data_IF_357120607127
#
_entry.id   IF_357120607127
#
_cell.length_a   1.000
_cell.length_b   1.000
_cell.length_c   1.000
_cell.angle_alpha   90.00
_cell.angle_beta   90.00
_cell.angle_gamma   90.00
#
_symmetry.space_group_name_H-M   'P 1'
#
loop_
_entity.id
_entity.type
_entity.pdbx_description
1 polymer ?
#
# COMPACT_ATOMS: atom_id res chain seq x y z
N UNK A 1 -2.24 -6.38 -31.73
CA UNK A 1 -3.07 -7.69 -32.08
C UNK A 1 -2.33 -8.60 -32.46
N UNK A 2 -2.03 -9.53 -30.67
CA UNK A 2 -1.55 -10.83 -30.94
C UNK A 2 -2.61 -11.83 -30.38
N UNK A 3 -2.68 -12.67 -31.34
CA UNK A 3 -3.03 -13.92 -31.22
C UNK A 3 -3.21 -15.35 -30.00
N UNK A 4 -4.32 -15.49 -30.00
CA UNK A 4 -4.18 -16.49 -28.41
C UNK A 4 -4.03 -17.99 -29.75
N UNK A 5 -3.36 -18.94 -29.35
CA UNK A 5 -3.26 -20.45 -29.79
C UNK A 5 -3.63 -21.53 -28.43
N UNK A 6 -4.89 -21.90 -28.26
CA UNK A 6 -4.77 -22.96 -27.50
C UNK A 6 -4.23 -24.54 -27.95
N UNK A 7 -3.66 -24.89 -27.18
CA UNK A 7 -3.36 -26.50 -27.34
C UNK A 7 -3.89 -27.44 -25.78
N UNK A 8 -5.03 -28.43 -26.73
CA UNK A 8 -5.57 -29.32 -26.22
C UNK A 8 -4.70 -30.74 -26.23
N UNK A 9 -4.34 -31.27 -25.03
CA UNK A 9 -4.13 -32.49 -25.09
C UNK A 9 -4.63 -33.52 -24.14
N UNK A 10 -5.50 -34.55 -24.74
CA UNK A 10 -6.45 -35.45 -23.97
C UNK A 10 -5.93 -36.73 -24.30
N UNK A 11 -5.69 -37.48 -24.10
CA UNK A 11 -5.61 -39.40 -23.65
C UNK A 11 -4.51 -40.23 -24.12
N UNK A 12 -4.07 -40.53 -22.57
CA UNK A 12 -4.27 -41.89 -22.17
C UNK A 12 -3.02 -43.16 -23.00
N UNK A 13 -2.80 -44.24 -22.26
CA UNK A 13 -2.74 -45.25 -21.15
C UNK A 13 -1.09 -45.45 -20.83
N UNK A 14 -1.60 -46.11 -19.44
CA UNK A 14 -0.91 -47.33 -19.00
C UNK A 14 0.36 -46.99 -18.32
N UNK A 15 1.29 -47.79 -17.17
CA UNK A 15 0.61 -48.81 -16.54
C UNK A 15 0.71 -49.19 -14.91
N UNK A 16 0.04 -49.68 -14.32
CA UNK A 16 -0.34 -50.54 -13.11
C UNK A 16 1.28 -50.72 -12.68
N UNK A 17 1.65 -50.43 -11.62
CA UNK A 17 2.50 -50.74 -10.59
C UNK A 17 3.27 -49.82 -9.38
N UNK A 18 1.98 -49.14 -8.78
CA UNK A 18 3.25 -48.50 -7.17
C UNK A 18 1.74 -48.97 -6.06
N UNK A 19 0.21 -49.70 -6.12
CA UNK A 19 -0.48 -50.04 -5.06
C UNK A 19 0.29 -50.81 -4.00
N UNK A 20 1.29 -51.08 -3.75
CA UNK A 20 1.90 -52.00 -2.68
C UNK A 20 3.18 -51.28 -1.46
N UNK A 21 3.70 -49.95 -2.02
CA UNK A 21 4.35 -48.98 -0.63
C UNK A 21 4.00 -48.29 0.25
N UNK A 22 3.16 -47.83 -0.42
CA UNK A 22 2.11 -46.90 0.94
C UNK A 22 1.27 -47.29 1.66
N UNK A 23 1.39 -48.77 2.25
CA UNK A 23 0.51 -49.29 3.20
C UNK A 23 1.32 -49.54 4.53
N UNK A 24 2.11 -49.06 4.58
CA UNK A 24 3.67 -49.84 5.81
C UNK A 24 3.82 -48.52 6.51
N UNK A 25 3.85 -47.46 6.25
CA UNK A 25 4.33 -46.29 6.71
C UNK A 25 3.41 -45.66 7.61
N UNK A 26 2.15 -45.86 7.74
CA UNK A 26 1.13 -45.27 8.34
C UNK A 26 1.39 -45.95 10.01
N UNK A 27 2.19 -46.72 10.46
CA UNK A 27 2.34 -47.22 11.58
C UNK A 27 3.31 -46.79 12.52
N UNK A 28 4.23 -45.84 12.49
CA UNK A 28 5.73 -45.32 12.94
C UNK A 28 5.46 -44.14 12.77
N UNK A 29 4.27 -42.96 13.46
CA UNK A 29 4.71 -41.90 13.95
C UNK A 29 3.71 -41.38 14.63
N UNK A 30 3.87 -41.49 15.79
CA UNK A 30 3.19 -40.88 17.34
C UNK A 30 4.53 -40.16 17.93
N UNK A 31 4.79 -39.30 17.88
CA UNK A 31 5.96 -38.62 18.73
C UNK A 31 6.84 -37.81 17.52
N UNK A 32 6.43 -36.63 18.16
CA UNK A 32 7.55 -35.58 17.19
C UNK A 32 7.15 -34.25 16.61
N UNK A 33 6.28 -33.49 17.11
CA UNK A 33 5.72 -32.29 16.08
C UNK A 33 7.05 -31.69 15.62
N UNK A 34 7.50 -31.74 14.33
CA UNK A 34 8.30 -30.79 13.51
C UNK A 34 7.75 -31.30 12.01
N UNK A 35 6.97 -30.38 11.66
CA UNK A 35 6.84 -30.72 10.11
C UNK A 35 8.30 -29.91 9.86
N UNK A 36 8.67 -30.76 8.82
CA UNK A 36 9.92 -30.26 7.85
C UNK A 36 9.29 -30.19 6.49
N UNK A 37 8.98 -29.04 6.17
CA UNK A 37 8.70 -28.68 4.78
C UNK A 37 9.86 -28.65 4.26
N UNK A 38 10.51 -29.30 3.31
CA UNK A 38 11.01 -29.38 1.77
C UNK A 38 10.93 -28.64 0.91
N UNK A 39 11.46 -27.36 0.45
CA UNK A 39 11.38 -27.24 -0.83
C UNK A 39 12.31 -27.52 -1.25
N UNK A 40 12.11 -28.40 -2.76
CA UNK A 40 13.12 -29.45 -3.72
C UNK A 40 13.94 -28.00 -4.14
N UNK A 41 14.97 -26.78 -3.74
CA UNK A 41 15.76 -26.71 -5.08
C UNK A 41 16.15 -27.44 -5.60
N UNK A 42 16.66 -27.35 -6.94
CA UNK A 42 17.29 -28.08 -7.75
C UNK A 42 18.77 -27.46 -7.39
N UNK A 43 19.78 -27.85 -6.96
CA UNK A 43 20.77 -27.74 -6.60
C UNK A 43 20.94 -27.95 -4.89
N UNK A 44 21.09 -29.16 -4.01
CA UNK A 44 21.98 -29.45 -3.56
C UNK A 44 22.50 -29.16 -2.15
N UNK A 45 22.11 -27.97 -1.73
CA UNK A 45 22.08 -27.93 -0.39
C UNK A 45 20.89 -27.64 0.64
N UNK A 46 21.19 -28.15 1.53
CA UNK A 46 19.28 -28.34 3.17
C UNK A 46 20.12 -27.06 3.63
N UNK A 47 19.62 -26.15 3.81
CA UNK A 47 19.38 -24.99 4.41
C UNK A 47 18.34 -25.27 5.80
N UNK A 48 18.68 -25.83 7.10
CA UNK A 48 17.42 -25.26 7.67
C UNK A 48 18.14 -24.16 8.73
N UNK A 49 16.29 -23.37 8.36
CA UNK A 49 16.39 -22.16 9.61
C UNK A 49 15.41 -22.50 10.81
N UNK A 50 16.14 -21.85 11.80
CA UNK A 50 15.51 -22.04 13.07
C UNK A 50 14.28 -21.06 12.98
N UNK A 51 13.07 -21.47 13.53
CA UNK A 51 11.88 -20.44 13.06
C UNK A 51 11.94 -20.09 14.54
N UNK A 52 11.68 -19.00 14.51
CA UNK A 52 11.37 -17.91 16.00
C UNK A 52 10.03 -17.80 15.65
N UNK A 53 9.30 -18.29 16.17
CA UNK A 53 7.55 -18.06 16.46
C UNK A 53 7.23 -16.89 16.67
N UNK A 54 6.33 -15.74 15.29
CA UNK A 54 6.29 -14.37 15.85
C UNK A 54 4.44 -14.91 14.84
N UNK A 55 3.42 -15.11 15.53
CA UNK A 55 2.15 -15.14 15.46
C UNK A 55 1.75 -16.46 14.90
N UNK A 56 0.90 -17.01 15.12
CA UNK A 56 0.07 -18.33 14.95
C UNK A 56 -0.71 -18.60 13.43
N UNK A 57 -0.29 -17.71 12.48
CA UNK A 57 -1.40 -17.74 11.37
C UNK A 57 -0.78 -18.60 10.56
N UNK A 58 -1.39 -19.57 10.55
CA UNK A 58 -0.42 -20.31 9.50
C UNK A 58 -1.37 -20.70 8.10
N UNK A 59 -1.12 -20.51 6.67
CA UNK A 59 -1.85 -20.26 5.51
C UNK A 59 -1.90 -21.47 4.83
N UNK A 60 -3.40 -21.42 4.66
CA UNK A 60 -3.87 -22.34 3.88
C UNK A 60 -3.26 -23.17 2.29
N UNK A 61 -2.81 -23.72 2.16
CA UNK A 61 -2.55 -24.25 1.11
C UNK A 61 -2.89 -23.61 -0.14
N UNK A 62 -4.21 -23.44 -0.05
CA UNK A 62 -4.72 -22.35 -1.50
C UNK A 62 -4.22 -21.30 -0.97
N UNK A 63 -3.76 -20.40 -0.37
CA UNK A 63 -3.21 -19.22 0.03
C UNK A 63 -1.71 -19.32 -0.11
N UNK A 64 -1.33 -20.31 0.16
CA UNK A 64 0.17 -20.49 -0.09
C UNK A 64 0.55 -20.49 -1.57
N UNK A 65 -0.20 -21.21 -2.82
CA UNK A 65 -0.42 -21.29 -4.26
C UNK A 65 -0.34 -20.03 -4.96
N UNK A 66 -1.80 -19.26 -4.27
CA UNK A 66 -2.16 -18.03 -4.81
C UNK A 66 -1.05 -17.09 -4.71
N UNK A 67 -0.39 -17.09 -3.12
CA UNK A 67 0.63 -15.72 -2.94
C UNK A 67 2.08 -16.34 -3.23
N UNK A 68 2.43 -17.53 -3.81
CA UNK A 68 3.71 -18.04 -3.61
C UNK A 68 5.18 -17.22 -4.46
N UNK A 69 4.59 -16.41 -5.52
CA UNK A 69 5.41 -15.56 -5.94
C UNK A 69 5.64 -14.49 -5.53
N UNK A 70 4.70 -13.69 -4.25
CA UNK A 70 4.55 -12.71 -3.58
C UNK A 70 5.84 -13.36 -2.45
N UNK A 71 5.81 -14.55 -1.37
CA UNK A 71 6.05 -15.51 -0.15
C UNK A 71 7.83 -15.18 -0.96
N UNK A 72 8.02 -16.03 -2.34
CA UNK A 72 9.38 -15.73 -2.96
C UNK A 72 9.89 -13.85 -2.85
N UNK A 73 9.12 -12.94 -2.59
CA UNK A 73 9.77 -11.65 -3.02
C UNK A 73 10.30 -11.07 -1.15
N UNK A 74 8.96 -11.08 -0.54
CA UNK A 74 9.58 -10.98 0.98
C UNK A 74 9.20 -12.18 1.46
N UNK A 75 9.45 -12.61 1.74
CA UNK A 75 9.61 -14.24 2.94
C UNK A 75 7.89 -14.21 3.35
N UNK A 76 7.66 -15.55 3.68
CA UNK A 76 6.46 -16.68 4.82
C UNK A 76 6.30 -15.47 5.91
N UNK A 77 7.25 -14.73 6.43
CA UNK A 77 6.63 -14.30 7.71
C UNK A 77 5.97 -12.52 7.50
N UNK A 78 6.71 -12.14 6.68
CA UNK A 78 6.18 -11.19 6.03
C UNK A 78 4.67 -11.04 5.73
N UNK A 79 4.44 -12.27 4.57
CA UNK A 79 2.90 -13.14 4.15
C UNK A 79 1.79 -12.99 5.41
N UNK A 80 2.26 -13.77 6.80
CA UNK A 80 2.05 -14.03 7.87
C UNK A 80 1.23 -12.77 8.66
N UNK A 81 2.23 -11.84 8.24
CA UNK A 81 2.12 -10.39 9.15
C UNK A 81 0.79 -9.60 8.30
N UNK A 82 1.25 -9.45 6.78
CA UNK A 82 -0.12 -9.10 6.10
C UNK A 82 -1.59 -9.52 6.11
N UNK A 83 -1.42 -10.73 6.53
CA UNK A 83 -2.68 -11.89 6.41
C UNK A 83 -3.41 -11.43 7.78
N UNK A 84 -2.83 -11.06 8.51
CA UNK A 84 -2.84 -10.63 10.31
C UNK A 84 -3.46 -9.52 9.97
N UNK A 85 -3.57 -8.21 8.92
CA UNK A 85 -3.29 -6.61 8.56
C UNK A 85 -5.19 -6.68 8.57
N UNK A 86 -5.60 -5.50 9.36
CA UNK A 86 -6.91 -4.90 8.79
C UNK A 86 -6.22 -3.36 8.80
N UNK A 87 -7.14 -2.97 7.54
CA UNK A 87 -6.79 -1.52 6.48
C UNK A 87 -7.45 -0.88 6.76
N UNK A 88 -8.25 0.16 7.32
CA UNK A 88 -8.58 1.32 6.61
C UNK A 88 -8.70 1.83 5.18
N UNK A 89 -9.74 2.15 4.26
CA UNK A 89 -9.02 2.86 3.16
C UNK A 89 -10.60 4.18 3.18
N UNK A 90 -10.27 5.41 3.55
CA UNK A 90 -11.12 6.06 3.36
C UNK A 90 -11.13 7.21 2.78
N UNK A 91 -12.44 7.50 1.90
CA UNK A 91 -12.20 8.01 0.35
C UNK A 91 -12.24 7.11 -0.58
N UNK A 92 -12.62 6.89 -1.66
CA UNK A 92 -12.79 5.55 -2.33
C UNK A 92 -13.05 6.38 -4.36
N UNK A 93 -11.85 7.44 -4.51
CA UNK A 93 -11.96 7.68 -5.76
C UNK A 93 -11.29 7.13 -6.40
N UNK A 94 -10.60 7.81 -7.58
CA UNK A 94 -9.63 6.73 -8.47
C UNK A 94 -8.57 6.54 -7.93
N UNK A 95 -8.52 7.21 -6.99
CA UNK A 95 -6.52 6.72 -6.22
C UNK A 95 -7.22 6.12 -5.06
N UNK A 96 -8.35 5.50 -4.59
CA UNK A 96 -8.65 4.75 -3.57
C UNK A 96 -8.88 3.72 -4.17
N UNK A 97 -9.55 3.51 -5.44
CA UNK A 97 -9.76 2.21 -5.99
C UNK A 97 -8.48 1.61 -6.38
N UNK A 98 -7.67 2.15 -6.45
CA UNK A 98 -6.54 2.11 -7.33
C UNK A 98 -5.59 1.49 -5.48
N UNK A 99 -5.88 2.22 -4.37
CA UNK A 99 -4.86 1.50 -3.28
C UNK A 99 -5.91 0.09 -2.78
N UNK A 100 -6.97 0.38 -2.70
CA UNK A 100 -7.85 -1.17 -2.51
C UNK A 100 -7.62 -2.09 -3.36
N UNK A 101 -7.45 -1.99 -4.28
CA UNK A 101 -6.98 -3.18 -5.15
C UNK A 101 -5.50 -3.86 -4.91
N UNK A 102 -5.13 -2.93 -5.29
CA UNK A 102 -3.33 -3.42 -4.64
C UNK A 102 -3.11 -4.07 -3.35
N UNK A 103 -3.79 -3.50 -2.16
CA UNK A 103 -4.19 -4.05 -0.84
C UNK A 103 -4.87 -5.46 -0.90
N UNK A 104 -6.14 -5.12 -1.74
CA UNK A 104 -6.69 -6.59 -1.94
C UNK A 104 -5.63 -7.96 -2.40
N UNK A 105 -5.44 -7.58 -3.14
CA UNK A 105 -4.61 -8.47 -3.85
C UNK A 105 -3.16 -8.99 -3.10
N UNK A 106 -2.88 -7.96 -2.40
CA UNK A 106 -2.00 -8.51 -1.60
C UNK A 106 -2.44 -9.47 -0.23
N UNK A 107 -3.29 -9.79 -0.11
CA UNK A 107 -4.14 -10.80 0.65
C UNK A 107 -4.55 -10.61 2.35
N UNK A 108 -4.06 -8.98 2.70
CA UNK A 108 -4.60 -8.75 4.32
C UNK A 108 -5.62 -9.39 4.62
N UNK A 109 -6.15 -9.36 6.05
CA UNK A 109 -7.08 -9.86 6.72
C UNK A 109 -8.18 -9.28 6.20
N UNK A 110 -8.29 -7.93 6.25
CA UNK A 110 -9.56 -7.30 5.98
C UNK A 110 -9.06 -5.97 5.79
N UNK A 111 -10.06 -5.44 4.77
CA UNK A 111 -10.42 -3.95 3.76
C UNK A 111 -11.59 -3.59 4.25
N UNK A 112 -11.64 -2.17 5.34
CA UNK A 112 -12.77 -1.56 4.92
C UNK A 112 -12.74 0.10 4.59
N UNK A 113 -13.87 0.10 3.44
CA UNK A 113 -14.16 0.73 2.05
C UNK A 113 -14.84 1.69 3.15
N UNK A 114 -14.17 3.06 3.29
CA UNK A 114 -15.32 4.17 3.85
C UNK A 114 -15.51 5.25 2.83
N UNK A 115 -16.33 5.42 2.10
CA UNK A 115 -16.60 6.56 1.74
C UNK A 115 -18.50 7.11 1.63
N UNK A 116 -18.53 8.87 1.91
CA UNK A 116 -19.73 8.82 2.20
C UNK A 116 -20.60 9.50 1.03
N UNK A 117 -19.48 9.72 -0.19
CA UNK A 117 -19.75 10.00 -1.48
C UNK A 117 -20.30 9.06 -2.50
N UNK A 118 -21.42 9.54 -3.19
CA UNK A 118 -22.50 9.14 -4.02
C UNK A 118 -21.23 9.04 -5.22
N UNK A 119 -21.47 7.84 -5.97
CA UNK A 119 -20.92 7.83 -6.95
C UNK A 119 -21.30 8.80 -8.25
N UNK A 120 -20.50 9.36 -9.26
CA UNK A 120 -20.78 10.28 -9.63
C UNK A 120 -20.06 9.95 -11.15
N UNK A 121 -20.86 10.77 -12.29
CA UNK A 121 -20.16 10.58 -13.75
C UNK A 121 -18.65 10.84 -14.18
N UNK A 122 -17.83 11.85 -12.88
CA UNK A 122 -16.62 11.93 -12.80
C UNK A 122 -15.56 10.66 -12.51
N UNK A 123 -16.10 9.69 -11.94
CA UNK A 123 -15.68 9.20 -11.41
C UNK A 123 -15.28 7.86 -12.42
N UNK A 124 -16.13 7.93 -13.58
CA UNK A 124 -15.76 6.64 -14.37
C UNK A 124 -14.69 7.14 -15.26
N UNK A 125 -13.77 8.13 -14.53
CA UNK A 125 -12.73 8.19 -15.86
C UNK A 125 -11.63 7.32 -14.86
N UNK A 126 -11.43 7.20 -13.36
CA UNK A 126 -10.71 6.62 -12.66
C UNK A 126 -11.01 5.60 -11.71
N UNK A 127 -12.12 5.60 -11.13
CA UNK A 127 -13.06 4.55 -10.54
C UNK A 127 -13.10 3.13 -11.21
N UNK A 128 -12.40 2.38 -11.59
CA UNK A 128 -13.29 1.33 -11.82
C UNK A 128 -13.52 0.04 -10.91
N UNK A 129 -13.69 -0.08 -9.82
CA UNK A 129 -14.28 -0.38 -8.94
C UNK A 129 -16.28 -0.31 -8.83
N UNK A 130 -16.51 0.31 -8.31
CA UNK A 130 -18.23 1.33 -8.89
C UNK A 130 -18.81 0.51 -10.33
N UNK A 131 -19.29 0.05 -10.46
CA UNK A 131 -19.87 -0.23 -12.31
C UNK A 131 -20.34 0.96 -12.67
N UNK A 132 -20.53 1.73 -13.73
CA UNK A 132 -21.40 2.61 -14.21
C UNK A 132 -22.87 2.35 -13.65
N UNK A 133 -23.45 1.05 -14.08
CA UNK A 133 -24.91 1.25 -13.80
C UNK A 133 -25.14 1.34 -12.47
N UNK A 134 -24.12 1.93 -11.02
CA UNK A 134 -24.15 2.11 -10.01
C UNK A 134 -24.22 4.00 -9.41
N UNK A 135 -24.60 4.47 -10.76
CA UNK A 135 -24.91 6.16 -10.88
C UNK A 135 -25.93 6.34 -9.50
N UNK A 136 -25.56 7.59 -8.64
CA UNK A 136 -26.11 7.84 -7.66
C UNK A 136 -26.19 6.61 -6.53
N UNK A 137 -25.63 5.66 -6.14
CA UNK A 137 -25.60 5.05 -5.01
C UNK A 137 -24.25 5.18 -4.46
N UNK A 138 -23.95 5.00 -3.26
CA UNK A 138 -22.27 5.19 -2.20
C UNK A 138 -21.28 4.11 -3.29
N UNK A 139 -20.42 5.39 -3.08
CA UNK A 139 -19.13 4.23 -3.46
C UNK A 139 -18.65 3.37 -3.03
N UNK A 140 -18.55 3.79 -1.99
CA UNK A 140 -18.11 2.04 -0.91
C UNK A 140 -18.52 0.93 -0.84
N UNK A 141 -20.43 1.03 -1.20
CA UNK A 141 -20.94 0.35 -1.50
C UNK A 141 -21.31 -0.61 -2.89
N UNK A 142 -20.84 0.51 -3.99
CA UNK A 142 -21.02 -0.13 -5.10
C UNK A 142 -19.63 -0.81 -5.75
N UNK A 143 -18.77 -0.06 -5.10
CA UNK A 143 -17.24 -1.00 -5.45
C UNK A 143 -16.85 -2.16 -4.38
N UNK A 144 -17.79 -2.67 -3.22
CA UNK A 144 -17.99 -3.79 -2.55
C UNK A 144 -17.61 -5.35 -3.92
N UNK A 145 -18.71 -5.12 -4.48
CA UNK A 145 -19.04 -6.23 -5.40
C UNK A 145 -17.77 -6.67 -6.52
N UNK A 146 -17.21 -5.77 -7.17
CA UNK A 146 -15.93 -6.08 -7.98
C UNK A 146 -14.78 -5.97 -7.01
N UNK A 147 -14.54 -5.25 -5.79
CA UNK A 147 -13.61 -5.25 -5.22
C UNK A 147 -13.08 -6.62 -4.43
N UNK A 148 -14.31 -7.37 -4.29
CA UNK A 148 -14.54 -9.15 -3.27
C UNK A 148 -14.42 -9.92 -4.70
N UNK A 149 -14.15 -10.03 -5.56
CA UNK A 149 -14.04 -10.30 -6.91
C UNK A 149 -12.28 -10.74 -6.69
N UNK A 150 -11.93 -9.53 -6.88
CA UNK A 150 -10.15 -9.28 -7.09
C UNK A 150 -9.76 -10.66 -5.84
N UNK A 151 -10.21 -10.84 -4.73
CA UNK A 151 -9.44 -11.69 -3.86
C UNK A 151 -10.54 -12.70 -2.47
N UNK A 152 -10.81 -13.09 -2.97
CA UNK A 152 -12.26 -13.86 -1.81
C UNK A 152 -11.38 -14.03 -0.79
N UNK A 153 -10.49 -14.22 0.04
CA UNK A 153 -9.71 -14.59 1.07
C UNK A 153 -9.63 -13.25 1.74
N UNK A 154 -10.10 -12.11 1.32
CA UNK A 154 -10.15 -10.77 2.13
C UNK A 154 -11.29 -10.58 2.81
N UNK A 155 -11.37 -10.17 3.65
CA UNK A 155 -13.25 -9.83 4.05
C UNK A 155 -13.34 -8.35 3.76
N UNK A 156 -14.10 -7.97 3.47
CA UNK A 156 -14.25 -6.51 2.79
C UNK A 156 -15.92 -5.82 3.56
N UNK A 157 -15.42 -4.63 3.88
CA UNK A 157 -16.42 -3.81 4.27
C UNK A 157 -16.55 -2.64 3.51
N UNK A 158 -18.43 -2.26 3.81
CA UNK A 158 -18.18 -0.85 3.00
C UNK A 158 -18.77 -0.43 4.11
N UNK A 159 -18.46 0.78 4.55
CA UNK A 159 -18.61 2.02 5.37
C UNK A 159 -19.20 3.58 4.97
N UNK A 160 -20.58 4.04 5.11
CA UNK A 160 -21.08 4.88 4.44
C UNK A 160 -21.12 6.15 5.13
N UNK A 161 -20.79 6.04 6.40
CA UNK A 161 -21.09 7.13 7.69
C UNK A 161 -19.99 8.24 7.19
N UNK A 162 -20.22 9.45 7.53
CA UNK A 162 -19.33 10.32 7.22
C UNK A 162 -17.75 10.22 8.19
N UNK A 163 -16.54 10.69 7.50
CA UNK A 163 -15.58 10.53 8.29
C UNK A 163 -15.17 11.28 9.05
N UNK A 164 -15.93 12.84 9.26
CA UNK A 164 -16.11 13.40 10.06
C UNK A 164 -16.88 12.91 11.40
N UNK A 165 -17.99 11.90 11.41
CA UNK A 165 -18.79 11.86 12.31
C UNK A 165 -18.14 10.31 13.38
N UNK A 166 -17.02 9.50 12.58
CA UNK A 166 -16.47 9.09 13.48
C UNK A 166 -15.70 9.28 14.69
N UNK A 167 -15.96 8.62 15.43
CA UNK A 167 -15.64 8.60 16.86
C UNK A 167 -13.80 8.10 16.89
N UNK A 168 -13.40 8.80 17.69
CA UNK A 168 -11.67 8.26 17.91
C UNK A 168 -11.32 7.11 17.89
N UNK A 169 -11.98 6.37 18.48
CA UNK A 169 -11.94 5.12 18.61
C UNK A 169 -12.25 3.81 17.56
N UNK A 170 -13.03 4.21 16.58
CA UNK A 170 -13.08 3.45 15.60
C UNK A 170 -12.30 3.38 14.92
N UNK A 171 -10.98 4.12 14.47
CA UNK A 171 -9.83 3.71 14.02
C UNK A 171 -8.83 3.17 14.48
N UNK A 172 -8.96 2.84 16.41
CA UNK A 172 -8.33 1.63 16.96
C UNK A 172 -8.63 0.73 16.29
N UNK A 173 -9.37 0.08 15.85
CA UNK A 173 -9.94 -1.65 15.11
C UNK A 173 -8.68 -1.59 13.95
N UNK A 174 -8.07 -0.81 13.45
CA UNK A 174 -7.22 -0.87 12.44
C UNK A 174 -5.94 -1.06 12.65
N UNK A 175 -5.13 -1.90 11.86
CA UNK A 175 -3.78 -2.10 11.14
C UNK A 175 -2.70 -0.68 11.06
N UNK A 176 -3.36 0.01 10.00
CA UNK A 176 -3.34 0.86 8.96
C UNK A 176 -4.49 1.55 8.81
N UNK A 177 -4.21 2.90 8.57
CA UNK A 177 -5.68 3.99 8.28
C UNK A 177 -4.91 4.60 7.31
N UNK A 178 -5.61 4.66 6.27
CA UNK A 178 -5.39 5.58 4.91
C UNK A 178 -6.09 6.61 4.22
N UNK A 179 -6.28 7.91 4.91
CA UNK A 179 -7.15 8.92 4.35
C UNK A 179 -6.39 9.59 3.14
N UNK A 180 -7.80 9.83 1.86
CA UNK A 180 -8.12 10.48 0.69
C UNK A 180 -8.79 11.37 0.78
N UNK A 181 -8.49 12.54 0.08
CA UNK A 181 -9.71 13.40 -0.05
C UNK A 181 -10.05 14.14 0.85
N UNK A 182 -9.34 14.20 2.21
CA UNK A 182 -9.99 14.97 3.14
C UNK A 182 -9.71 16.00 3.41
N UNK A 183 -10.22 16.92 4.75
CA UNK A 183 -9.18 18.41 4.87
C UNK A 183 -8.53 18.28 5.79
N UNK A 184 -7.66 19.29 6.08
CA UNK A 184 -6.46 19.30 7.12
C UNK A 184 -7.15 18.61 8.60
N UNK A 185 -8.16 19.45 8.76
CA UNK A 185 -8.39 19.23 10.58
C UNK A 185 -8.11 17.84 10.62
N UNK A 186 -9.36 17.34 9.58
CA UNK A 186 -9.64 15.45 9.63
C UNK A 186 -8.58 15.13 9.92
N UNK A 187 -7.56 15.21 8.69
CA UNK A 187 -6.35 14.68 8.65
C UNK A 187 -5.13 14.62 9.82
N UNK A 188 -5.27 16.06 10.48
CA UNK A 188 -4.50 15.99 11.99
C UNK A 188 -5.16 15.31 13.12
N UNK A 189 -6.55 15.57 13.25
CA UNK A 189 -7.48 14.30 14.02
C UNK A 189 -6.83 12.85 14.23
N UNK A 190 -7.06 12.80 12.71
CA UNK A 190 -6.94 11.16 12.59
C UNK A 190 -5.47 10.71 12.78
N UNK A 191 -4.57 11.58 12.36
CA UNK A 191 -3.30 11.35 12.83
C UNK A 191 -3.31 11.20 14.12
N UNK A 192 -3.32 12.38 15.12
CA UNK A 192 -3.22 12.35 16.46
C UNK A 192 -3.73 11.30 16.81
N UNK A 193 -5.03 10.62 16.64
CA UNK A 193 -5.68 9.25 17.56
C UNK A 193 -4.34 7.87 16.61
N UNK A 194 -4.42 7.79 15.70
CA UNK A 194 -3.62 7.06 15.01
C UNK A 194 -2.28 6.70 16.13
N UNK A 195 -1.48 7.88 16.28
CA UNK A 195 -0.77 8.31 17.34
C UNK A 195 -0.62 7.45 18.63
N UNK A 196 -2.22 8.44 19.13
CA UNK A 196 -2.44 7.63 20.59
C UNK A 196 -2.35 6.14 20.72
N UNK A 197 -3.05 5.53 19.31
CA UNK A 197 -3.38 3.86 19.37
C UNK A 197 -2.47 2.74 18.78
N UNK A 198 -1.26 3.88 18.71
CA UNK A 198 -0.17 2.71 17.93
C UNK A 198 -0.38 2.20 16.56
N UNK A 199 -1.52 2.93 15.56
CA UNK A 199 -1.51 2.72 14.18
C UNK A 199 -1.60 2.91 13.35
N UNK A 200 -0.81 2.65 12.30
CA UNK A 200 -0.01 3.42 11.26
C UNK A 200 -0.56 4.18 10.43
N UNK A 201 -0.52 5.38 10.04
CA UNK A 201 -1.00 6.41 9.32
C UNK A 201 -0.84 6.66 8.32
N UNK A 202 -1.87 6.90 7.51
CA UNK A 202 -0.98 7.37 5.69
C UNK A 202 -1.92 8.56 5.22
N UNK A 203 -1.78 9.61 4.25
CA UNK A 203 -2.27 10.17 3.65
C UNK A 203 -2.07 10.52 2.37
N UNK A 204 -2.94 10.39 1.41
CA UNK A 204 -2.59 10.80 -0.19
C UNK A 204 -4.21 11.55 -1.04
N UNK A 205 -3.51 11.82 -1.79
CA UNK A 205 -4.41 12.91 -2.77
C UNK A 205 -3.41 12.74 -4.00
N UNK A 206 -5.25 12.90 -5.01
CA UNK A 206 -4.50 12.87 -6.26
C UNK A 206 -5.19 14.42 -6.90
N UNK A 207 -4.45 15.11 -7.81
CA UNK A 207 -5.03 16.30 -8.18
C UNK A 207 -4.53 16.57 -9.60
N UNK A 208 -5.02 16.10 -10.59
CA UNK A 208 -4.46 16.04 -12.13
C UNK A 208 -3.37 15.10 -11.94
N UNK A 209 -2.47 15.91 -12.18
CA UNK A 209 -0.92 15.41 -12.86
C UNK A 209 -0.31 15.07 -11.44
N UNK A 210 -0.78 15.98 -10.92
CA UNK A 210 0.11 16.18 -9.13
C UNK A 210 -0.59 15.08 -8.13
N UNK A 211 -0.11 13.90 -7.71
CA UNK A 211 -0.27 13.35 -6.25
C UNK A 211 1.12 13.39 -5.33
N UNK A 212 0.39 13.30 -3.73
CA UNK A 212 0.95 13.48 -2.59
C UNK A 212 0.48 11.52 -1.89
N UNK A 213 1.80 11.51 -1.09
CA UNK A 213 1.29 10.40 -0.14
C UNK A 213 2.46 11.01 0.78
N UNK A 214 1.84 10.35 1.97
CA UNK A 214 2.58 11.09 3.44
C UNK A 214 2.49 9.90 4.79
N UNK A 215 3.26 9.46 4.94
CA UNK A 215 3.10 8.45 6.09
C UNK A 215 3.52 8.85 7.59
N UNK A 216 3.02 8.42 8.61
CA UNK A 216 3.03 8.70 10.06
C UNK A 216 3.21 7.08 10.89
N UNK A 217 4.53 6.55 10.84
CA UNK A 217 4.48 5.17 11.12
C UNK A 217 5.47 5.26 12.36
N UNK A 218 4.97 6.19 13.05
CA UNK A 218 5.50 6.90 14.10
C UNK A 218 7.28 6.19 14.40
N UNK A 219 7.85 5.15 15.69
CA UNK A 219 9.04 4.66 15.13
C UNK A 219 8.90 3.33 14.51
N UNK A 220 9.28 3.10 13.91
CA UNK A 220 8.89 1.96 12.86
C UNK A 220 10.11 0.46 12.46
N UNK A 221 9.97 -0.42 13.42
CA UNK A 221 10.77 -1.59 12.88
C UNK A 221 10.73 -2.25 11.62
N UNK A 222 11.87 -2.40 10.93
CA UNK A 222 11.58 -3.02 9.69
C UNK A 222 12.89 -3.62 9.66
N UNK A 223 13.22 -4.86 9.15
CA UNK A 223 13.91 -5.44 8.28
C UNK A 223 14.44 -4.85 7.27
N UNK A 224 15.75 -4.95 6.31
CA UNK A 224 16.65 -5.10 5.38
C UNK A 224 17.67 -5.80 4.98
N UNK A 225 17.29 -6.75 3.58
CA UNK A 225 18.61 -7.74 3.54
C UNK A 225 19.71 -6.73 3.02
N UNK A 226 20.55 -6.70 3.57
CA UNK A 226 22.15 -5.84 2.96
C UNK A 226 22.90 -7.52 2.34
N UNK A 227 23.33 -7.20 1.30
CA UNK A 227 24.51 -7.77 0.75
C UNK A 227 25.84 -7.52 1.13
N UNK A 228 26.49 -8.41 2.00
CA UNK A 228 27.77 -8.07 1.64
C UNK A 228 28.78 -9.04 1.47
N UNK A 229 30.43 -8.39 0.91
CA UNK A 229 31.10 -9.08 0.51
C UNK A 229 31.63 -9.78 1.78
N UNK A 230 31.34 -11.21 1.93
CA UNK A 230 32.36 -11.91 2.77
C UNK A 230 33.63 -12.51 2.02
N UNK A 231 34.83 -12.19 2.35
CA UNK A 231 36.40 -11.98 1.59
C UNK A 231 36.28 -13.94 2.52
N UNK A 232 37.00 -14.85 1.95
CA UNK A 232 36.97 -16.32 1.55
C UNK A 232 38.29 -16.86 1.50
N UNK A 233 39.24 -15.60 1.23
CA UNK A 233 40.86 -16.20 0.92
C UNK A 233 41.13 -16.48 2.02
N UNK A 234 42.38 -17.46 1.70
CA UNK A 234 42.84 -17.74 3.07
C UNK A 234 44.29 -16.99 3.10
N UNK A 235 45.14 -16.50 4.18
CA UNK A 235 46.44 -15.71 4.04
C UNK A 235 47.14 -16.29 2.99
N UNK A 236 47.49 -15.45 1.35
CA UNK A 236 48.24 -15.81 1.04
C UNK A 236 47.50 -16.27 -0.85
N UNK A 237 46.44 -16.10 -0.32
CA UNK A 237 45.24 -16.70 -2.17
C UNK A 237 44.98 -15.41 -2.64
N UNK A 238 44.66 -14.62 -3.92
CA UNK A 238 44.57 -14.18 -4.49
C UNK A 238 42.77 -14.00 -3.57
N UNK A 239 42.17 -12.73 -3.45
CA UNK A 239 41.09 -11.64 -2.87
C UNK A 239 39.50 -12.48 -3.31
N UNK A 240 39.00 -13.40 -2.58
CA UNK A 240 37.81 -14.18 -3.44
C UNK A 240 37.07 -13.55 -2.05
N UNK A 241 35.82 -13.25 -2.48
CA UNK A 241 34.67 -12.58 -2.16
C UNK A 241 33.56 -13.01 -2.66
N UNK A 242 32.54 -13.63 -1.82
CA UNK A 242 30.89 -14.16 -1.39
C UNK A 242 30.08 -13.17 -1.45
N UNK A 243 29.36 -12.86 -2.19
CA UNK A 243 28.27 -12.21 -1.51
C UNK A 243 27.34 -12.96 -1.01
N UNK A 244 27.20 -12.13 0.61
CA UNK A 244 26.27 -12.71 1.48
C UNK A 244 25.76 -12.04 1.86
N UNK A 245 24.19 -12.26 1.44
CA UNK A 245 22.44 -11.42 2.69
C UNK A 245 22.32 -11.72 3.52
N UNK A 246 22.80 -10.51 4.32
CA UNK A 246 22.14 -10.66 6.03
C UNK A 246 21.12 -9.53 6.00
N UNK A 247 20.15 -10.37 6.87
CA UNK A 247 18.79 -9.50 7.52
C UNK A 247 19.57 -8.48 8.86
N UNK A 248 19.21 -7.37 8.38
CA UNK A 248 19.54 -6.25 9.37
C UNK A 248 18.23 -5.72 9.82
N UNK A 249 18.24 -5.49 11.23
CA UNK A 249 17.12 -4.87 11.67
C UNK A 249 17.46 -3.25 12.22
N UNK A 250 16.45 -2.26 11.53
CA UNK A 250 16.44 -1.01 11.72
C UNK A 250 15.18 -0.48 12.01
N UNK A 251 15.35 1.19 12.37
CA UNK A 251 14.06 1.98 13.42
C UNK A 251 14.23 2.87 12.48
N UNK A 252 13.05 3.37 12.07
CA UNK A 252 12.71 5.16 11.34
C UNK A 252 11.73 5.62 12.42
N UNK A 253 12.16 7.33 12.60
CA UNK A 253 11.35 8.01 13.42
C UNK A 253 10.28 8.77 12.41
N UNK A 254 9.19 8.63 11.93
CA UNK A 254 8.27 9.59 11.65
C UNK A 254 7.42 10.78 12.30
N UNK A 255 7.69 11.78 11.41
CA UNK A 255 6.86 13.07 12.58
C UNK A 255 5.59 12.73 11.84
N UNK A 256 4.68 13.53 13.05
CA UNK A 256 3.01 13.97 12.48
C UNK A 256 2.71 14.78 11.51
N UNK A 257 1.61 14.21 11.02
CA UNK A 257 0.66 15.34 10.29
C UNK A 257 1.35 16.62 9.88
N UNK A 258 0.86 17.27 11.92
CA UNK A 258 1.26 18.37 11.90
C UNK A 258 2.44 19.59 11.35
N UNK A 259 3.43 18.47 11.25
CA UNK A 259 4.93 18.96 10.48
C UNK A 259 5.12 19.36 9.08
N UNK A 260 3.75 18.72 8.23
CA UNK A 260 3.51 19.66 7.23
C UNK A 260 3.33 20.78 7.25
N UNK A 261 2.11 21.13 8.26
CA UNK A 261 1.67 22.37 7.97
C UNK A 261 2.86 23.45 8.94
N UNK A 262 3.96 23.12 9.75
CA UNK A 262 4.30 24.06 10.19
C UNK A 262 5.63 23.71 9.50
N UNK A 263 5.42 23.29 8.43
CA UNK A 263 7.22 23.57 7.49
C UNK A 263 7.33 24.69 6.77
N UNK A 264 8.62 25.52 7.46
CA UNK A 264 8.67 26.62 6.66
C UNK A 264 9.34 26.45 5.40
N UNK A 265 8.82 27.58 4.48
CA UNK A 265 9.16 27.38 2.92
C UNK A 265 10.17 28.31 2.84
N UNK A 266 10.34 29.12 3.84
CA UNK A 266 11.42 29.82 3.76
C UNK A 266 12.83 30.16 4.56
N UNK A 267 12.99 28.79 4.82
CA UNK A 267 14.41 27.72 5.56
C UNK A 267 15.06 27.81 4.34
N UNK A 268 16.55 28.08 4.46
CA UNK A 268 17.58 28.38 3.22
C UNK A 268 17.98 26.78 3.37
N UNK A 269 17.92 26.02 4.01
CA UNK A 269 18.06 23.93 4.19
C UNK A 269 17.12 23.68 2.78
N UNK A 270 15.35 24.71 2.97
CA UNK A 270 14.71 23.90 1.54
C UNK A 270 14.87 24.51 0.35
N UNK A 271 15.53 25.77 0.31
CA UNK A 271 16.16 26.44 -0.99
C UNK A 271 16.41 25.50 -1.49
N UNK A 272 17.36 24.63 -1.21
CA UNK A 272 18.22 23.90 -2.35
C UNK A 272 17.27 22.50 -2.42
N UNK A 273 16.67 22.06 -1.95
CA UNK A 273 15.69 20.91 -1.82
C UNK A 273 14.82 21.32 -2.91
N UNK A 274 14.09 22.47 -2.68
CA UNK A 274 12.50 23.22 -3.90
C UNK A 274 13.75 23.28 -5.14
N UNK A 275 15.39 23.61 -5.49
CA UNK A 275 15.91 23.67 -6.71
C UNK A 275 15.64 21.61 -7.46
N UNK A 276 15.91 21.31 -6.77
CA UNK A 276 16.02 19.79 -6.90
C UNK A 276 14.70 18.84 -7.52
N UNK A 277 13.51 19.09 -6.06
CA UNK A 277 12.45 18.03 -5.89
C UNK A 277 11.68 18.97 -6.48
N UNK A 278 11.13 20.41 -6.61
CA UNK A 278 9.95 21.18 -7.12
C UNK A 278 9.71 21.43 -6.20
N UNK A 279 8.14 22.32 -6.34
CA UNK A 279 7.51 22.98 -5.33
C UNK A 279 6.62 22.01 -5.18
N UNK A 280 6.94 20.86 -4.52
CA UNK A 280 5.08 19.95 -4.46
C UNK A 280 4.97 20.36 -3.32
N UNK A 281 5.92 20.39 -1.88
CA UNK A 281 5.29 20.30 -0.91
C UNK A 281 4.33 22.27 -0.56
N UNK A 282 5.13 23.23 -1.35
CA UNK A 282 4.13 24.06 -1.13
C UNK A 282 3.00 23.85 -2.10
N UNK A 283 2.92 23.26 -3.01
CA UNK A 283 1.56 23.37 -3.70
C UNK A 283 0.96 22.55 -3.53
N UNK A 284 1.04 21.45 -2.83
CA UNK A 284 0.05 20.80 -1.24
C UNK A 284 -0.53 21.55 -0.38
N UNK A 285 0.32 22.45 0.10
CA UNK A 285 -0.42 23.71 1.13
C UNK A 285 -1.35 23.91 0.39
N UNK A 286 -1.22 24.85 -0.97
CA UNK A 286 -2.08 25.36 -1.22
C UNK A 286 -3.57 24.61 -1.76
N UNK A 287 -2.98 23.47 -2.47
CA UNK A 287 -4.28 22.70 -2.63
C UNK A 287 -4.96 22.16 -1.41
N UNK A 288 -3.95 21.65 -0.36
CA UNK A 288 -5.06 21.83 0.88
C UNK A 288 -6.13 22.59 2.04
N UNK A 289 -5.40 23.90 1.06
CA UNK A 289 -5.75 25.19 1.82
C UNK A 289 -6.95 25.52 0.82
N UNK A 290 -6.88 25.40 -0.63
CA UNK A 290 -7.92 25.45 -1.32
C UNK A 290 -9.35 24.45 -0.82
N UNK A 291 -9.00 23.63 -0.11
CA UNK A 291 -10.18 22.35 0.04
C UNK A 291 -10.74 22.82 1.48
N UNK A 292 -9.98 23.10 1.77
CA UNK A 292 -10.24 23.79 3.61
C UNK A 292 -11.21 24.76 3.24
N UNK A 293 -10.79 25.76 2.64
CA UNK A 293 -11.85 26.54 2.01
C UNK A 293 -13.28 26.76 1.39
N UNK A 294 -13.39 25.90 0.13
CA UNK A 294 -14.01 25.43 -0.31
C UNK A 294 -15.25 24.31 -0.60
N UNK A 295 -14.34 23.64 0.58
CA UNK A 295 -15.19 22.36 0.80
C UNK A 295 -15.30 21.25 0.17
N UNK A 296 -14.23 21.76 -1.24
CA UNK A 296 -13.76 20.79 -2.37
C UNK A 296 -12.39 21.07 -3.09
N UNK A 297 -12.56 20.33 -3.96
CA UNK A 297 -11.09 20.14 -4.86
C UNK A 297 -11.48 20.96 -6.21
N UNK A 298 -10.71 21.54 -7.07
CA UNK A 298 -10.58 22.41 -7.85
C UNK A 298 -11.83 21.82 -8.98
N UNK A 299 -12.32 22.06 -9.27
CA UNK A 299 -13.44 21.80 -11.03
C UNK A 299 -13.04 22.40 -12.17
N UNK A 300 -12.73 21.01 -12.99
CA UNK A 300 -12.14 21.37 -14.19
C UNK A 300 -13.21 21.88 -15.36
N UNK A 301 -14.37 22.12 -14.88
CA UNK A 301 -15.33 23.22 -16.34
C UNK A 301 -15.19 24.32 -15.86
N UNK A 302 -15.08 24.68 -14.39
CA UNK A 302 -15.05 26.12 -13.98
C UNK A 302 -13.17 26.84 -13.40
N UNK A 303 -12.09 26.12 -14.78
CA UNK A 303 -10.85 26.04 -14.81
C UNK A 303 -10.64 27.90 -14.47
N UNK A 304 -10.76 28.78 -15.37
CA UNK A 304 -10.30 30.24 -15.14
C UNK A 304 -10.26 30.72 -14.06
N UNK A 305 -11.93 30.23 -13.98
CA UNK A 305 -12.43 31.07 -11.95
C UNK A 305 -11.28 30.15 -10.90
N UNK A 306 -11.51 29.27 -11.40
CA UNK A 306 -10.74 28.17 -10.11
C UNK A 306 -9.05 28.52 -9.91
N UNK A 307 -8.67 28.65 -11.19
CA UNK A 307 -7.11 29.16 -11.40
C UNK A 307 -6.64 30.82 -10.57
N UNK A 308 -7.48 31.77 -10.93
CA UNK A 308 -7.71 32.66 -10.22
C UNK A 308 -8.12 32.85 -8.59
N UNK A 309 -8.80 31.66 -7.97
CA UNK A 309 -9.04 31.02 -6.64
C UNK A 309 -7.64 30.74 -5.84
N UNK A 310 -7.47 29.78 -7.06
CA UNK A 310 -5.61 28.65 -7.37
C UNK A 310 -4.23 29.86 -7.06
N UNK A 311 -4.54 30.80 -7.40
CA UNK A 311 -2.97 31.64 -7.51
C UNK A 311 -3.58 32.51 -6.12
N UNK A 312 -4.80 33.17 -5.90
CA UNK A 312 -4.94 34.12 -4.50
C UNK A 312 -4.50 33.29 -3.47
N UNK A 313 -4.64 31.96 -3.10
CA UNK A 313 -3.96 31.16 -2.19
C UNK A 313 -2.95 30.77 -2.14
N UNK A 314 -2.08 30.59 -3.51
CA UNK A 314 -0.37 30.77 -3.27
C UNK A 314 0.22 31.91 -3.04
N UNK A 315 -0.61 32.93 -3.68
CA UNK A 315 0.09 34.23 -3.19
C UNK A 315 0.41 34.91 -1.91
N UNK A 316 -0.81 33.79 -0.80
CA UNK A 316 -0.80 34.39 0.54
C UNK A 316 -0.18 33.48 1.35
N UNK A 317 0.41 31.95 1.06
CA UNK A 317 0.77 31.06 0.93
C UNK A 317 2.45 30.70 0.87
N UNK A 318 2.65 30.94 -0.71
CA UNK A 318 4.18 30.54 -0.90
C UNK A 318 4.38 31.59 -2.20
N UNK A 319 4.34 32.59 -2.14
CA UNK A 319 4.71 33.30 -3.20
C UNK A 319 5.62 33.21 -4.02
N UNK A 320 5.40 33.13 -5.17
CA UNK A 320 7.16 33.03 -6.03
C UNK A 320 7.41 31.35 -6.23
N UNK A 321 6.74 30.64 -5.37
CA UNK A 321 7.51 29.24 -4.68
C UNK A 321 6.81 28.41 -5.57
N UNK A 322 5.37 28.41 -6.10
CA UNK A 322 5.09 27.59 -7.11
C UNK A 322 4.40 28.47 -8.56
N UNK A 323 4.99 27.60 -9.69
CA UNK A 323 4.70 28.21 -10.96
C UNK A 323 3.48 27.90 -11.55
N UNK A 324 2.73 29.10 -11.96
CA UNK A 324 1.63 29.42 -12.64
C UNK A 324 1.46 27.61 -13.62
N UNK A 325 2.33 27.46 -14.35
CA UNK A 325 2.32 26.02 -15.34
C UNK A 325 2.03 25.07 -13.85
N UNK A 326 2.27 25.11 -12.77
CA UNK A 326 1.89 23.57 -12.09
C UNK A 326 0.44 23.91 -11.78
N UNK A 327 -0.31 24.74 -11.38
CA UNK A 327 -1.95 24.91 -11.39
C UNK A 327 -2.85 24.58 -12.40
N UNK A 328 -1.99 24.73 -13.29
CA UNK A 328 -2.97 24.20 -14.94
C UNK A 328 -2.95 22.77 -14.99
N UNK A 329 -1.92 21.61 -14.53
CA UNK A 329 -2.34 20.62 -14.32
C UNK A 329 -3.09 19.89 -12.94
N UNK A 330 -3.81 20.67 -12.13
CA UNK A 330 -3.74 20.31 -10.94
C UNK A 330 -5.61 19.75 -10.70
N UNK A 331 -6.23 19.25 -12.16
CA UNK A 331 -7.89 19.62 -12.08
C UNK A 331 -7.90 18.08 -12.41
N UNK A 332 -8.97 17.49 -12.20
CA UNK A 332 -10.00 15.94 -11.71
C UNK A 332 -8.70 15.21 -11.42
N UNK A 333 -9.59 13.88 -11.64
CA UNK A 333 -8.46 12.55 -11.25
C UNK A 333 -8.29 11.56 -12.89
N UNK A 334 -6.87 11.84 -13.08
CA UNK A 334 -6.58 10.97 -14.39
C UNK A 334 -6.26 9.36 -13.81
N UNK A 335 -6.64 8.83 -14.83
CA UNK A 335 -6.25 7.02 -14.58
C UNK A 335 -4.86 6.69 -14.28
N UNK A 336 -4.35 7.17 -15.13
CA UNK A 336 -2.58 7.24 -15.06
C UNK A 336 -2.42 7.51 -13.89
N UNK A 337 -2.34 8.60 -13.22
CA UNK A 337 -2.00 9.27 -12.15
C UNK A 337 -2.06 8.36 -10.79
N UNK A 338 -3.50 8.16 -10.93
CA UNK A 338 -4.32 7.38 -9.93
C UNK A 338 -3.29 5.88 -9.57
N UNK A 339 -3.25 5.31 -10.49
CA UNK A 339 -2.34 3.77 -10.42
C UNK A 339 -0.84 3.95 -10.68
N UNK A 340 -0.20 5.36 -10.79
CA UNK A 340 1.35 5.40 -10.03
C UNK A 340 1.04 5.77 -8.65
N UNK A 341 0.72 6.67 -8.14
CA UNK A 341 0.03 6.72 -7.12
C UNK A 341 -0.46 6.05 -6.32
N UNK A 342 -1.35 5.43 -6.54
CA UNK A 342 -1.92 4.52 -5.96
C UNK A 342 -1.15 3.15 -5.49
N UNK A 343 -0.43 2.75 -6.82
CA UNK A 343 0.75 1.77 -6.38
C UNK A 343 1.72 2.33 -5.70
N UNK A 344 2.51 3.13 -5.42
CA UNK A 344 2.82 3.71 -4.33
C UNK A 344 2.72 3.59 -2.90
N UNK A 345 1.71 4.45 -2.81
CA UNK A 345 0.89 4.68 -1.68
C UNK A 345 0.26 3.14 -1.38
N UNK A 346 -0.04 1.87 -1.99
CA UNK A 346 -0.10 0.55 -1.96
C UNK A 346 1.05 -0.07 -0.62
N UNK A 347 2.00 -0.22 -2.15
CA UNK A 347 3.16 -0.54 -1.76
C UNK A 347 3.99 -0.07 -0.30
N UNK A 348 4.06 1.46 -0.06
CA UNK A 348 4.06 1.62 1.16
C UNK A 348 3.50 1.01 2.31
N UNK A 349 2.20 1.16 2.06
CA UNK A 349 1.68 0.25 3.75
C UNK A 349 1.72 -1.12 3.84
N UNK A 350 2.22 -1.86 2.42
CA UNK A 350 2.45 -3.30 2.64
C UNK A 350 4.10 -3.39 3.07
N UNK A 351 4.31 -2.75 3.09
CA UNK A 351 6.43 -2.46 3.21
C UNK A 351 5.76 -2.39 4.97
N UNK A 352 5.37 -1.50 5.22
CA UNK A 352 4.62 -1.14 7.09
C UNK A 352 4.31 -2.06 7.30
N UNK A 353 3.23 -3.19 6.93
CA UNK A 353 2.60 -3.96 7.94
C UNK A 353 3.60 -5.69 7.96
N UNK A 354 4.02 -5.70 6.46
CA UNK A 354 5.25 -6.88 6.16
C UNK A 354 6.31 -6.58 6.96
N UNK A 355 6.44 -5.32 7.76
CA UNK A 355 7.64 -4.80 7.97
C UNK A 355 9.33 -5.27 7.45
N UNK A 356 9.22 -4.90 6.13
CA UNK A 356 9.96 -5.38 5.44
C UNK A 356 10.56 -4.40 4.35
N UNK A 357 11.44 -3.81 4.27
CA UNK A 357 12.43 -2.89 3.67
C UNK A 357 12.15 -1.34 4.02
N UNK A 358 12.85 -0.58 3.43
CA UNK A 358 12.59 0.86 4.39
C UNK A 358 11.14 1.30 3.42
N UNK A 359 10.59 1.74 4.56
CA UNK A 359 8.88 2.33 4.08
C UNK A 359 10.03 3.99 3.58
N UNK A 360 9.54 5.04 2.76
CA UNK A 360 9.84 5.98 2.40
C UNK A 360 9.91 7.10 3.27
N UNK A 361 10.40 8.27 3.93
CA UNK A 361 11.00 8.78 4.94
C UNK A 361 10.77 10.30 4.20
#
# INVERSE_FOLDING_TARGET
FIFTEFIDLSEKPQTKAASRKFANERRRSAARNSILFCVKVAFGRRICVKMVEANGIELTEQEAELYDRQIRLWGLDSQKRLRAARILIAGLNGLGAEIAKNIILSGVKAVTLLDEQLVKESDFCSQFLAPQTALGTNRAEASLGRAQHLNPMVELKADTEKLADKTDDYFKGFDVVCIIGAPTEQLVRIDGVCRSANVKFFAADLWGMFGFSFADLQEHNFAEDVVKHKIISKPHEKTKTELVTSTVKRTLSYPAYQAVLDFDFTAQSYARKLKRSGPALPLLRVLQKFRDVEGRDPLYMERDAELEKLRKIRDEIAPELVPDSALVHVFAQISPAAAIVGGAVAHEIIKTVSQKEAPHH
#
